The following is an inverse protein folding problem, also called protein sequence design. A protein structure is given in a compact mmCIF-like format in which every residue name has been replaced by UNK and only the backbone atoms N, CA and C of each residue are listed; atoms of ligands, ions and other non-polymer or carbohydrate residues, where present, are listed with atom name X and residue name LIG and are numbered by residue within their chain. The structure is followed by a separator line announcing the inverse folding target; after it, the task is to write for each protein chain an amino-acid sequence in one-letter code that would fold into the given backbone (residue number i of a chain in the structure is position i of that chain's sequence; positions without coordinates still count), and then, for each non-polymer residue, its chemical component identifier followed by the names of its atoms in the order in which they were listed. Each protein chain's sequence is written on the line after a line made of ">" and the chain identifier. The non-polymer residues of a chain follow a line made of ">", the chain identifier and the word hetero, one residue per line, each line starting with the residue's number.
data_IF_740415853398
#
_entry.id   IF_740415853398
#
_cell.length_a   1.000
_cell.length_b   1.000
_cell.length_c   1.000
_cell.angle_alpha   90.00
_cell.angle_beta   90.00
_cell.angle_gamma   90.00
#
_symmetry.space_group_name_H-M   'P 1'
#
loop_
_entity.id
_entity.type
_entity.pdbx_description
1 polymer ?
#
# COMPACT_ATOMS: atom_id res chain seq x y z
N UNK A 1 0.53 25.66 -27.53
CA UNK A 1 0.89 25.56 -25.98
C UNK A 1 0.52 24.18 -25.27
N UNK A 2 1.81 24.08 -24.84
CA UNK A 2 2.09 23.14 -24.19
C UNK A 2 1.38 21.80 -24.03
N UNK A 3 2.12 20.75 -24.75
CA UNK A 3 3.26 19.58 -23.57
C UNK A 3 2.39 19.44 -22.65
N UNK A 4 2.31 17.24 -23.40
CA UNK A 4 2.85 16.52 -22.51
C UNK A 4 2.25 14.90 -23.07
N UNK A 5 2.97 14.26 -24.11
CA UNK A 5 3.88 13.23 -24.08
C UNK A 5 3.12 12.29 -23.29
N UNK A 6 2.52 11.31 -23.50
CA UNK A 6 2.07 9.90 -22.35
C UNK A 6 3.29 9.30 -23.09
N UNK A 7 4.27 9.97 -22.45
CA UNK A 7 5.16 8.27 -22.32
C UNK A 7 4.77 6.90 -22.10
N UNK A 8 5.35 6.19 -22.83
CA UNK A 8 4.50 4.40 -22.74
C UNK A 8 4.69 3.67 -21.19
N UNK A 9 3.85 4.13 -20.51
CA UNK A 9 3.69 3.16 -19.52
C UNK A 9 3.80 1.41 -19.88
N UNK A 10 5.10 1.26 -19.72
CA UNK A 10 5.44 -0.23 -20.07
C UNK A 10 4.47 -1.21 -19.66
N UNK A 11 3.87 -1.99 -20.67
CA UNK A 11 2.85 -2.89 -20.29
C UNK A 11 3.89 -4.11 -19.89
N UNK A 12 4.58 -4.32 -18.79
CA UNK A 12 4.85 -5.84 -18.35
C UNK A 12 3.76 -6.43 -17.40
N UNK A 13 2.92 -7.48 -17.86
CA UNK A 13 2.73 -8.76 -17.48
C UNK A 13 2.55 -8.98 -15.80
N UNK A 14 0.93 -8.92 -16.18
CA UNK A 14 0.60 -9.39 -14.82
C UNK A 14 0.42 -10.80 -14.14
N UNK A 15 1.95 -11.71 -14.17
CA UNK A 15 2.04 -13.27 -13.86
C UNK A 15 2.68 -13.32 -12.68
N UNK A 16 2.75 -11.90 -11.63
CA UNK A 16 3.81 -12.43 -10.62
C UNK A 16 2.46 -13.26 -9.43
N UNK A 17 1.55 -13.41 -9.72
CA UNK A 17 1.07 -14.21 -8.72
C UNK A 17 -0.15 -14.48 -9.03
N UNK A 18 -0.71 -16.08 -9.39
CA UNK A 18 -1.81 -16.51 -9.89
C UNK A 18 -2.80 -16.19 -8.96
N UNK A 19 -4.13 -15.62 -9.44
CA UNK A 19 -4.61 -14.75 -8.40
C UNK A 19 -5.42 -16.47 -7.49
N UNK A 20 -4.94 -16.34 -6.18
CA UNK A 20 -5.57 -17.05 -4.77
C UNK A 20 -7.14 -16.67 -4.71
N UNK A 21 -7.38 -18.30 -4.95
CA UNK A 21 -9.10 -18.23 -5.57
C UNK A 21 -9.63 -17.70 -4.43
N UNK A 22 -10.53 -16.44 -4.71
CA UNK A 22 -11.12 -15.44 -3.78
C UNK A 22 -11.97 -16.14 -2.31
N UNK A 23 -11.83 -16.36 -1.17
CA UNK A 23 -11.89 -16.69 -0.59
C UNK A 23 -13.25 -15.80 -0.25
N UNK A 24 -14.77 -16.20 -0.61
CA UNK A 24 -15.72 -15.34 -0.73
C UNK A 24 -15.88 -14.43 0.10
N UNK A 25 -15.34 -13.05 0.59
CA UNK A 25 -16.26 -12.63 1.63
C UNK A 25 -17.41 -11.62 0.55
N UNK A 26 -18.34 -12.71 1.14
CA UNK A 26 -19.86 -11.88 0.54
C UNK A 26 -20.11 -10.98 0.55
N UNK A 27 -20.72 -10.10 -0.26
CA UNK A 27 -21.12 -8.94 -0.13
C UNK A 27 -22.31 -8.93 0.22
N UNK A 28 -22.49 -7.74 1.15
CA UNK A 28 -24.06 -7.48 1.84
C UNK A 28 -23.81 -6.34 2.76
N UNK A 29 -24.49 -5.34 1.87
CA UNK A 29 -24.94 -3.98 1.97
C UNK A 29 -24.14 -2.86 1.96
N UNK A 30 -23.73 -2.50 0.55
CA UNK A 30 -23.48 -0.96 0.46
C UNK A 30 -24.12 0.02 1.80
N UNK A 31 -23.49 0.91 2.05
CA UNK A 31 -23.67 2.02 2.43
C UNK A 31 -24.23 2.68 3.46
N UNK A 32 -23.82 2.13 4.60
CA UNK A 32 -23.70 2.57 6.06
C UNK A 32 -22.01 2.48 6.80
N UNK A 33 -21.31 3.50 6.55
CA UNK A 33 -19.86 3.92 6.81
C UNK A 33 -18.74 3.21 6.27
N UNK A 34 -17.78 4.78 5.78
CA UNK A 34 -16.89 3.98 5.47
C UNK A 34 -15.57 3.25 6.61
N UNK A 35 -16.21 2.98 7.22
CA UNK A 35 -15.75 2.05 8.90
C UNK A 35 -15.55 0.93 8.68
N UNK A 36 -15.97 0.07 7.93
CA UNK A 36 -16.26 -1.24 8.20
C UNK A 36 -14.19 -1.69 8.27
N UNK A 37 -13.99 -1.95 9.82
CA UNK A 37 -12.46 -2.19 9.98
C UNK A 37 -12.10 -3.47 8.88
N UNK A 38 -10.85 -3.44 8.82
CA UNK A 38 -10.52 -4.69 7.81
C UNK A 38 -10.60 -6.11 8.95
N UNK A 39 -10.89 -6.82 8.65
CA UNK A 39 -10.93 -7.88 9.04
C UNK A 39 -9.53 -8.38 9.82
N UNK A 40 -9.70 -8.52 11.17
CA UNK A 40 -8.63 -9.25 12.00
C UNK A 40 -7.73 -10.58 11.49
N UNK A 41 -8.80 -11.50 9.98
CA UNK A 41 -7.66 -12.07 9.61
C UNK A 41 -7.22 -11.51 8.07
N UNK A 42 -7.61 -10.41 7.65
CA UNK A 42 -7.16 -9.71 6.53
C UNK A 42 -5.40 -9.08 6.85
N UNK A 43 -5.63 -8.36 8.09
CA UNK A 43 -4.40 -7.55 8.99
C UNK A 43 -3.15 -9.07 8.82
N UNK A 44 -3.86 -9.88 9.82
CA UNK A 44 -2.83 -10.80 10.15
C UNK A 44 -2.66 -11.73 9.32
N UNK A 45 -2.72 -11.37 8.04
CA UNK A 45 -2.48 -12.19 6.74
C UNK A 45 -0.88 -11.02 6.21
N UNK A 46 -1.81 -9.67 6.23
CA UNK A 46 -0.51 -8.27 5.70
C UNK A 46 0.88 -8.31 6.81
N UNK A 47 0.54 -8.99 7.76
CA UNK A 47 1.64 -8.71 8.98
C UNK A 47 1.99 -9.90 8.51
N UNK A 48 1.94 -11.22 8.58
CA UNK A 48 2.41 -12.36 8.44
C UNK A 48 3.70 -12.41 6.81
N UNK A 49 2.69 -11.15 5.93
CA UNK A 49 3.52 -11.30 4.69
C UNK A 49 4.90 -10.24 5.07
N UNK A 50 4.51 -9.24 5.58
CA UNK A 50 5.51 -8.58 5.88
C UNK A 50 6.75 -9.45 7.00
N UNK A 51 6.47 -9.64 7.98
CA UNK A 51 7.49 -10.79 8.57
C UNK A 51 7.96 -11.50 7.47
N UNK A 52 7.62 -12.27 6.89
CA UNK A 52 8.21 -12.76 5.38
C UNK A 52 9.16 -12.73 4.64
N UNK A 53 9.07 -10.96 4.28
CA UNK A 53 10.09 -10.07 3.53
C UNK A 53 10.73 -9.98 4.73
N UNK A 54 10.72 -9.49 6.08
CA UNK A 54 11.75 -9.18 6.81
C UNK A 54 12.86 -10.10 6.81
N UNK A 55 12.08 -11.92 6.82
CA UNK A 55 13.05 -12.78 7.14
C UNK A 55 13.76 -13.39 5.57
N UNK A 56 13.51 -12.19 4.28
CA UNK A 56 14.33 -12.57 3.80
C UNK A 56 13.48 -13.71 2.65
N UNK A 57 12.36 -14.52 3.09
CA UNK A 57 11.87 -15.18 2.35
C UNK A 57 11.06 -14.94 1.21
N UNK A 58 10.19 -13.90 1.45
CA UNK A 58 9.59 -13.37 0.10
C UNK A 58 10.75 -12.48 -0.96
N UNK A 59 10.26 -12.51 -1.69
CA UNK A 59 11.45 -11.51 -2.93
C UNK A 59 10.55 -10.34 -3.34
N UNK A 60 11.30 -9.34 -3.23
CA UNK A 60 11.42 -7.88 -3.29
C UNK A 60 9.90 -7.46 -4.67
N UNK A 61 10.26 -8.62 -5.11
CA UNK A 61 9.00 -8.32 -6.64
C UNK A 61 7.77 -8.27 -6.11
N UNK A 62 7.40 -9.73 -4.95
CA UNK A 62 6.28 -10.19 -4.12
C UNK A 62 5.71 -9.23 -3.71
N UNK A 63 6.43 -8.50 -3.12
CA UNK A 63 6.23 -7.27 -2.18
C UNK A 63 5.29 -5.80 -2.71
N UNK A 64 6.49 -5.51 -3.93
CA UNK A 64 5.82 -4.94 -4.74
C UNK A 64 4.52 -5.05 -5.57
N UNK A 65 4.26 -6.18 -5.69
CA UNK A 65 2.84 -6.66 -6.26
C UNK A 65 1.76 -6.51 -5.07
N UNK A 66 2.18 -6.67 -3.84
CA UNK A 66 0.95 -6.87 -2.94
C UNK A 66 1.24 -5.27 -2.95
N UNK A 67 2.08 -4.13 -2.26
CA UNK A 67 1.71 -2.69 -1.97
C UNK A 67 0.79 -2.20 -3.29
N UNK A 68 1.27 -2.20 -4.68
CA UNK A 68 0.27 -1.85 -5.73
C UNK A 68 -0.98 -2.39 -5.98
N UNK A 69 -1.79 -3.71 -5.12
CA UNK A 69 -2.64 -4.09 -5.13
C UNK A 69 -3.23 -3.07 -4.10
N UNK A 70 -3.33 -3.28 -2.97
CA UNK A 70 -3.41 -2.74 -2.14
C UNK A 70 -3.71 -1.03 -2.77
N UNK A 71 -2.88 -0.66 -3.50
CA UNK A 71 -3.06 0.74 -3.49
C UNK A 71 -4.42 0.68 -4.81
N UNK A 72 -4.42 0.02 -5.86
CA UNK A 72 -5.60 -0.35 -6.66
C UNK A 72 -6.78 0.31 -5.88
N UNK A 73 -6.51 -1.17 -5.20
CA UNK A 73 -8.72 -1.47 -4.48
C UNK A 73 -8.76 0.07 -3.51
N UNK A 74 -7.69 0.76 -2.98
CA UNK A 74 -8.10 2.47 -2.62
C UNK A 74 -9.68 1.98 -1.43
N UNK A 75 -10.03 1.14 -1.14
CA UNK A 75 -10.40 1.15 0.00
C UNK A 75 -10.17 0.95 1.15
N UNK A 76 -10.85 1.29 2.49
CA UNK A 76 -10.87 1.45 3.62
C UNK A 76 -9.99 0.86 4.29
N UNK A 77 -10.03 -0.68 4.31
CA UNK A 77 -9.75 -1.63 5.16
C UNK A 77 -7.87 -2.14 4.28
N UNK A 78 -8.22 -2.11 3.13
CA UNK A 78 -6.95 -2.29 1.95
C UNK A 78 -6.13 -1.20 2.49
N UNK A 79 -6.13 -0.08 2.38
CA UNK A 79 -5.01 0.83 2.98
C UNK A 79 -5.00 1.00 4.53
N UNK A 80 -5.75 0.94 5.26
CA UNK A 80 -5.13 0.33 6.72
C UNK A 80 -4.43 -0.48 7.12
N UNK A 81 -4.61 -1.43 6.25
CA UNK A 81 -3.64 -2.41 6.03
C UNK A 81 -2.35 -2.38 5.31
N UNK A 82 -1.91 -1.57 4.22
CA UNK A 82 -1.50 -1.26 3.67
C UNK A 82 -0.33 -0.56 4.54
N UNK A 83 -1.11 1.02 5.11
CA UNK A 83 -0.40 2.04 6.30
C UNK A 83 0.64 0.47 6.94
N UNK A 84 -0.59 -0.45 8.05
CA UNK A 84 0.69 -0.89 8.54
C UNK A 84 1.60 -2.00 8.41
N UNK A 85 1.51 -2.59 7.01
CA UNK A 85 2.39 -3.01 6.30
C UNK A 85 3.71 -2.40 5.96
N UNK A 86 3.63 -1.08 5.39
CA UNK A 86 5.02 -0.37 5.36
C UNK A 86 5.49 0.44 7.09
N UNK A 87 4.84 0.35 7.78
CA UNK A 87 4.66 0.28 8.89
C UNK A 87 6.14 -0.27 9.43
N UNK A 88 5.68 -1.38 9.11
CA UNK A 88 6.70 -2.77 9.91
C UNK A 88 7.74 -2.97 9.12
N UNK A 89 7.53 -2.41 7.71
CA UNK A 89 9.19 -3.34 6.70
C UNK A 89 9.58 -1.83 5.71
N UNK A 90 9.20 -0.51 6.03
CA UNK A 90 9.35 0.59 5.30
C UNK A 90 11.31 0.53 5.24
N UNK A 91 11.67 0.27 6.47
CA UNK A 91 13.35 0.83 6.40
C UNK A 91 13.66 -0.30 5.81
N UNK A 92 13.59 -1.18 5.58
CA UNK A 92 14.13 -2.85 4.82
C UNK A 92 13.69 -2.78 3.66
N UNK A 93 12.31 -1.97 3.13
CA UNK A 93 12.02 -1.75 1.81
C UNK A 93 12.79 -0.88 0.66
N UNK A 94 12.70 0.05 1.62
CA UNK A 94 13.88 1.42 1.24
C UNK A 94 15.03 1.46 0.74
N UNK A 95 15.77 0.41 1.54
CA UNK A 95 17.22 0.08 1.46
C UNK A 95 16.96 -1.01 0.18
N UNK A 96 16.74 -1.72 -0.53
CA UNK A 96 15.91 -2.64 -1.54
C UNK A 96 15.55 -1.90 -2.94
N UNK A 97 14.73 -0.97 -2.75
CA UNK A 97 13.88 -0.22 -3.71
C UNK A 97 14.52 0.74 -4.35
N UNK A 98 14.70 1.04 -5.36
CA UNK A 98 15.32 2.37 -6.39
C UNK A 98 13.73 3.33 -5.57
N UNK A 99 14.59 4.60 -5.11
CA UNK A 99 13.96 5.65 -4.60
C UNK A 99 12.69 6.25 -5.46
N UNK A 100 13.04 5.83 -6.32
CA UNK A 100 11.72 6.91 -7.72
C UNK A 100 10.52 6.17 -7.26
N UNK A 101 10.31 4.21 -7.31
CA UNK A 101 9.41 3.88 -7.19
C UNK A 101 9.10 3.73 -5.55
N UNK A 102 9.64 3.96 -4.29
CA UNK A 102 9.19 4.62 -3.04
C UNK A 102 8.32 5.99 -3.09
N UNK A 103 9.02 7.04 -3.81
CA UNK A 103 8.49 8.17 -4.26
C UNK A 103 6.81 8.12 -5.09
N UNK A 104 7.08 7.05 -5.85
CA UNK A 104 5.48 6.88 -6.29
C UNK A 104 4.68 6.21 -5.04
N UNK A 105 4.86 5.18 -4.96
CA UNK A 105 3.97 5.02 -3.48
C UNK A 105 3.19 5.78 -2.65
N UNK A 106 4.47 6.45 -1.74
CA UNK A 106 4.07 7.77 -1.11
C UNK A 106 3.16 8.76 -1.54
N UNK A 107 3.62 8.95 -2.74
CA UNK A 107 2.60 10.15 -3.76
C UNK A 107 1.70 9.59 -3.84
N UNK A 108 1.11 8.40 -4.20
CA UNK A 108 -0.46 8.15 -3.96
C UNK A 108 -0.98 8.30 -2.79
N UNK A 109 -0.12 7.62 -2.07
CA UNK A 109 -0.88 7.56 -0.66
C UNK A 109 -1.31 9.40 -0.30
N UNK A 110 -0.28 9.90 -0.65
CA UNK A 110 -0.65 11.36 0.10
C UNK A 110 -1.63 11.83 -1.01
N UNK A 111 -2.03 12.06 -1.96
CA UNK A 111 -2.80 12.25 -3.18
C UNK A 111 -4.19 11.75 -2.42
N UNK A 112 -4.06 10.41 -2.10
CA UNK A 112 -5.34 9.37 -1.87
C UNK A 112 -6.18 10.31 -0.36
N UNK A 113 -4.39 10.39 0.30
CA UNK A 113 -5.37 11.25 1.50
C UNK A 113 -6.00 12.29 1.14
N UNK A 114 -4.87 13.26 0.63
CA UNK A 114 -5.68 14.66 0.52
C UNK A 114 -6.82 14.95 -0.72
N UNK A 115 -7.31 13.72 -1.83
CA UNK A 115 -8.17 13.78 -2.37
C UNK A 115 -9.51 12.80 -1.76
N UNK A 116 -9.90 12.35 -1.30
CA UNK A 116 -10.44 11.47 -0.65
C UNK A 116 -11.11 12.02 0.36
N UNK A 117 -12.80 11.97 0.32
CA UNK A 117 -13.84 12.15 0.93
C UNK A 117 -14.06 10.39 1.74
N UNK A 118 -12.70 10.68 3.00
CA UNK A 118 -12.72 9.40 3.60
C UNK A 118 -12.81 9.56 5.09
N UNK A 119 -13.36 8.22 5.82
CA UNK A 119 -12.78 8.90 7.18
C UNK A 119 -11.73 9.63 7.84
N UNK A 120 -11.83 10.77 8.69
CA UNK A 120 -10.37 11.42 9.20
C UNK A 120 -9.94 10.75 9.64
N UNK A 121 -10.09 9.39 10.51
CA UNK A 121 -9.27 8.22 11.35
C UNK A 121 -8.15 7.85 10.06
N UNK A 122 -8.67 7.39 8.74
CA UNK A 122 -7.86 6.74 7.84
C UNK A 122 -7.62 7.71 6.85
N UNK A 123 -7.36 9.05 6.69
CA UNK A 123 -6.81 9.73 6.27
C UNK A 123 -5.50 10.21 7.41
N UNK A 124 -5.96 10.42 8.66
CA UNK A 124 -4.71 10.65 9.85
C UNK A 124 -3.72 9.58 9.27
N UNK A 125 -4.44 8.31 9.82
CA UNK A 125 -3.59 7.20 9.58
C UNK A 125 -2.53 7.02 8.29
N UNK A 126 -2.77 7.58 7.34
CA UNK A 126 -2.52 7.46 5.97
C UNK A 126 -0.88 8.74 6.04
N UNK A 127 -1.45 9.94 6.53
CA UNK A 127 -0.49 11.30 6.42
C UNK A 127 0.48 10.71 8.16
N UNK A 128 0.02 10.00 8.82
CA UNK A 128 1.08 9.43 9.31
C UNK A 128 1.80 8.67 8.96
N UNK A 129 1.51 7.62 8.05
CA UNK A 129 2.70 6.52 7.98
C UNK A 129 3.83 7.53 6.19
N UNK A 130 3.15 8.86 5.96
CA UNK A 130 3.95 9.39 5.08
C UNK A 130 4.64 10.32 5.38
N UNK A 131 4.24 10.83 6.87
CA UNK A 131 5.41 11.84 8.38
C UNK A 131 6.30 10.53 8.22
N UNK A 132 5.82 9.66 9.01
CA UNK A 132 7.06 8.29 9.11
C UNK A 132 8.16 8.28 8.18
N UNK A 133 7.65 8.02 7.31
CA UNK A 133 9.04 8.03 6.36
C UNK A 133 10.00 9.18 6.12
N UNK A 134 9.39 10.58 6.25
CA UNK A 134 10.43 11.47 6.36
C UNK A 134 11.34 11.88 7.83
N UNK A 135 10.27 11.42 8.42
CA UNK A 135 11.02 11.11 10.13
C UNK A 135 12.84 10.24 9.94
N UNK A 136 12.39 9.45 9.22
CA UNK A 136 13.30 7.95 9.02
C UNK A 136 14.21 8.49 8.07
N UNK A 137 13.87 9.62 7.48
CA UNK A 137 15.00 10.25 6.66
C UNK A 137 15.86 11.48 7.26
N UNK A 138 15.17 11.67 8.09
CA UNK A 138 15.89 13.18 8.90
C UNK A 138 16.43 13.20 9.92
N UNK A 139 16.92 11.60 10.80
CA UNK A 139 17.78 10.78 11.35
C UNK A 139 18.78 10.70 10.72
N UNK A 140 20.36 12.01 10.83
CA UNK A 140 21.39 11.10 10.28
C UNK A 140 21.78 10.20 10.93
N UNK A 141 22.51 8.82 10.85
CA UNK A 141 22.95 7.69 11.27
C UNK A 141 24.36 8.13 11.81
#
# INVERSE_FOLDING_TARGET
>A
MKNLDKEGIHQESWSCLKPVQDVRVTDRLREEQQNTKPSGRFLNMLRFIGELFLSKVLAEKSMHCCIRRLLQKGDGPSLEGLCQLLQMIQQDLEVVTEKEVMDTYYNQLDHIAEKGKRAPRLSLLLRETVDARKMAYSTPH
#
